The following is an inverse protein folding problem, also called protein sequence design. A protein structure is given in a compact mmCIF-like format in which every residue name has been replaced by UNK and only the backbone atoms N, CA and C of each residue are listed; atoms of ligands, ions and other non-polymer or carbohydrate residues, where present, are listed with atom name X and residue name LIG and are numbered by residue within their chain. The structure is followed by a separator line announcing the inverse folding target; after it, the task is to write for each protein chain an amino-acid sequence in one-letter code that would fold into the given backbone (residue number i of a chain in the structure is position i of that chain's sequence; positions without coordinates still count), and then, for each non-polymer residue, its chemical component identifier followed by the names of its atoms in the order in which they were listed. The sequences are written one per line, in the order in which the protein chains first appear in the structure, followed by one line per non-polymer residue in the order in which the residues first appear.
data_IF_246640425078
#
_entry.id   IF_246640425078
#
_cell.length_a   1.000
_cell.length_b   1.000
_cell.length_c   1.000
_cell.angle_alpha   90.00
_cell.angle_beta   90.00
_cell.angle_gamma   90.00
#
_symmetry.space_group_name_H-M   'P 1'
#
loop_
_entity.id
_entity.type
_entity.pdbx_description
1 polymer ?
#
# COMPACT_ATOMS: atom_id res chain seq x y z
N UNK A 1 22.19 -22.51 -48.40
CA UNK A 1 21.25 -23.22 -47.28
C UNK A 1 22.24 -23.83 -46.10
N UNK A 2 22.51 -22.84 -45.14
CA UNK A 2 23.05 -23.40 -43.96
C UNK A 2 22.31 -24.24 -43.12
N UNK A 3 22.18 -25.37 -43.35
CA UNK A 3 21.90 -26.65 -42.12
C UNK A 3 22.54 -26.10 -40.46
N UNK A 4 21.85 -25.65 -39.82
CA UNK A 4 21.68 -25.22 -38.71
C UNK A 4 21.94 -26.70 -38.51
N UNK A 5 23.42 -27.72 -37.49
CA UNK A 5 23.11 -28.68 -37.12
C UNK A 5 22.19 -28.60 -35.77
N UNK A 6 21.25 -29.03 -35.42
CA UNK A 6 20.52 -29.70 -34.18
C UNK A 6 21.29 -29.82 -33.18
N UNK A 7 21.55 -29.30 -31.98
CA UNK A 7 22.48 -29.42 -31.06
C UNK A 7 22.01 -30.93 -30.51
N UNK A 8 23.02 -31.82 -29.84
CA UNK A 8 22.90 -33.19 -29.73
C UNK A 8 21.65 -32.73 -28.42
N UNK A 9 20.81 -33.99 -28.32
CA UNK A 9 19.67 -34.46 -27.13
C UNK A 9 20.96 -34.76 -25.66
N UNK A 10 21.01 -33.91 -24.85
CA UNK A 10 21.52 -34.41 -23.29
C UNK A 10 21.07 -35.29 -22.94
N UNK A 11 22.21 -35.98 -22.25
CA UNK A 11 21.83 -37.32 -21.83
C UNK A 11 20.86 -37.21 -20.41
N UNK A 12 19.74 -38.35 -20.38
CA UNK A 12 18.79 -37.92 -19.43
C UNK A 12 19.74 -37.84 -18.23
N UNK A 13 19.16 -36.63 -17.35
CA UNK A 13 19.85 -37.09 -15.70
C UNK A 13 19.09 -38.15 -14.95
N UNK A 14 19.19 -38.63 -14.31
CA UNK A 14 19.11 -39.39 -12.88
C UNK A 14 17.72 -39.05 -12.44
N UNK A 15 17.43 -37.64 -12.14
CA UNK A 15 16.26 -37.09 -11.75
C UNK A 15 15.08 -36.60 -12.60
N UNK A 16 15.25 -36.96 -13.92
CA UNK A 16 14.15 -36.89 -14.70
C UNK A 16 13.29 -38.13 -15.20
N UNK A 17 11.83 -37.98 -14.70
CA UNK A 17 10.86 -39.16 -15.39
C UNK A 17 10.90 -39.50 -16.32
N UNK A 18 11.38 -41.04 -16.61
CA UNK A 18 11.61 -41.86 -17.44
C UNK A 18 10.54 -41.56 -19.21
N UNK A 19 9.54 -41.09 -18.53
CA UNK A 19 8.57 -40.21 -19.44
C UNK A 19 8.96 -38.84 -20.91
N UNK A 20 9.24 -38.12 -19.34
CA UNK A 20 9.61 -36.74 -19.95
C UNK A 20 10.18 -36.75 -21.46
N UNK A 21 10.28 -35.97 -21.87
CA UNK A 21 10.79 -35.74 -22.87
C UNK A 21 11.33 -34.49 -23.39
N UNK A 22 12.50 -34.30 -24.01
CA UNK A 22 13.18 -32.74 -24.30
C UNK A 22 13.06 -31.78 -25.20
N UNK A 23 12.77 -30.68 -24.77
CA UNK A 23 11.89 -29.54 -24.98
C UNK A 23 13.31 -28.94 -25.39
N UNK A 24 13.96 -29.07 -27.19
CA UNK A 24 15.21 -28.27 -27.04
C UNK A 24 15.20 -27.01 -27.46
N UNK A 25 13.92 -26.26 -27.83
CA UNK A 25 13.82 -24.90 -27.88
C UNK A 25 14.15 -24.27 -26.32
N UNK A 26 13.23 -24.82 -25.10
CA UNK A 26 13.89 -24.07 -24.12
C UNK A 26 14.79 -25.04 -23.51
N UNK A 27 15.63 -25.88 -24.21
CA UNK A 27 16.56 -26.52 -23.20
C UNK A 27 16.00 -27.06 -22.34
N UNK A 28 15.05 -27.79 -22.17
CA UNK A 28 14.59 -28.82 -20.59
C UNK A 28 13.78 -30.25 -20.59
N UNK A 29 13.61 -30.39 -19.74
CA UNK A 29 13.20 -31.90 -20.32
C UNK A 29 11.65 -31.35 -19.76
N UNK A 30 10.69 -31.96 -20.09
CA UNK A 30 8.93 -31.55 -19.91
C UNK A 30 8.08 -33.27 -20.33
N UNK A 31 7.17 -33.01 -19.20
CA UNK A 31 6.30 -34.18 -18.98
C UNK A 31 4.72 -33.67 -18.58
N UNK A 32 4.01 -33.55 -19.44
CA UNK A 32 2.15 -32.96 -19.37
C UNK A 32 1.53 -33.80 -20.30
N UNK A 33 -0.04 -33.43 -20.48
CA UNK A 33 -0.86 -33.99 -20.95
C UNK A 33 -1.24 -33.04 -22.30
N UNK A 34 -1.26 -33.62 -23.18
CA UNK A 34 -2.20 -32.87 -24.40
C UNK A 34 -4.05 -32.61 -24.70
N UNK A 35 -4.35 -32.42 -24.72
CA UNK A 35 -6.10 -32.79 -25.17
C UNK A 35 -6.16 -32.51 -26.30
N UNK A 36 -7.34 -33.41 -27.20
CA UNK A 36 -7.52 -33.65 -28.20
C UNK A 36 -7.14 -33.33 -29.35
N UNK A 37 -6.89 -31.70 -29.31
CA UNK A 37 -6.61 -30.79 -30.15
C UNK A 37 -4.93 -30.40 -30.34
N UNK A 38 -4.37 -31.08 -29.59
CA UNK A 38 -3.08 -30.70 -29.25
C UNK A 38 -2.92 -29.91 -28.53
N UNK A 39 -3.08 -29.59 -27.45
CA UNK A 39 -3.32 -28.28 -26.51
C UNK A 39 -2.79 -28.59 -25.34
N UNK A 40 -2.01 -27.98 -24.50
CA UNK A 40 -1.15 -28.11 -23.19
C UNK A 40 -2.52 -28.39 -22.16
N UNK A 41 -2.82 -29.26 -21.16
CA UNK A 41 -3.95 -29.70 -20.30
C UNK A 41 -3.73 -29.93 -18.82
N UNK A 42 -3.54 -29.11 -17.77
CA UNK A 42 -3.60 -29.79 -16.54
C UNK A 42 -2.21 -29.20 -15.93
N UNK A 43 -1.59 -29.99 -15.58
CA UNK A 43 -0.40 -30.00 -14.69
C UNK A 43 0.65 -30.64 -15.85
N UNK A 44 2.06 -29.49 -16.01
CA UNK A 44 2.79 -29.53 -16.71
C UNK A 44 4.04 -29.24 -15.56
N UNK A 45 5.44 -30.24 -15.91
CA UNK A 45 6.40 -30.27 -15.17
C UNK A 45 7.79 -30.02 -15.50
N UNK A 46 8.75 -29.41 -15.93
CA UNK A 46 9.83 -29.24 -16.64
C UNK A 46 11.27 -29.36 -15.35
N UNK A 47 12.23 -29.96 -16.30
CA UNK A 47 13.35 -30.23 -15.29
C UNK A 47 14.24 -29.47 -16.10
N UNK A 48 15.65 -29.13 -15.43
CA UNK A 48 16.79 -28.47 -16.19
C UNK A 48 17.48 -29.69 -16.93
N UNK A 49 18.47 -29.24 -17.95
CA UNK A 49 18.59 -30.15 -19.15
C UNK A 49 19.76 -30.81 -18.11
N UNK A 50 20.62 -30.28 -17.55
CA UNK A 50 22.08 -31.33 -17.01
C UNK A 50 22.06 -31.25 -15.55
N UNK A 51 20.81 -31.07 -14.59
CA UNK A 51 21.25 -31.72 -13.43
C UNK A 51 19.81 -32.53 -13.20
N UNK A 52 18.99 -32.00 -14.23
CA UNK A 52 17.77 -32.41 -13.60
C UNK A 52 16.58 -32.43 -12.56
N UNK A 53 17.06 -31.16 -11.67
CA UNK A 53 16.34 -30.59 -10.99
C UNK A 53 14.84 -29.65 -11.91
N UNK A 54 13.88 -29.78 -10.98
CA UNK A 54 12.65 -29.31 -11.20
C UNK A 54 12.59 -27.72 -11.45
N UNK A 55 12.78 -27.49 -12.63
CA UNK A 55 12.87 -25.86 -12.48
C UNK A 55 11.56 -25.06 -12.98
N UNK A 56 10.67 -25.92 -13.45
CA UNK A 56 9.20 -25.58 -13.89
C UNK A 56 8.09 -26.33 -13.69
N UNK A 57 7.05 -25.67 -12.90
CA UNK A 57 5.71 -26.42 -12.92
C UNK A 57 4.52 -25.25 -13.42
N UNK A 58 3.72 -25.59 -14.40
CA UNK A 58 2.76 -24.77 -15.04
C UNK A 58 1.48 -25.59 -14.70
N UNK A 59 0.32 -25.20 -14.93
CA UNK A 59 -1.13 -25.49 -14.88
C UNK A 59 -1.68 -25.20 -16.20
N UNK A 60 -2.17 -25.33 -17.13
CA UNK A 60 -2.85 -24.88 -18.31
C UNK A 60 -4.49 -25.19 -18.32
N UNK A 61 -5.11 -24.29 -18.70
CA UNK A 61 -6.44 -24.15 -18.76
C UNK A 61 -6.91 -23.70 -19.95
N UNK A 62 -8.06 -23.80 -20.22
CA UNK A 62 -8.81 -22.72 -21.05
C UNK A 62 -7.71 -23.14 -22.63
N UNK A 63 -7.66 -24.59 -23.17
CA UNK A 63 -6.95 -25.52 -24.18
C UNK A 63 -6.07 -24.51 -24.39
N UNK A 64 -4.89 -24.47 -23.42
CA UNK A 64 -3.87 -24.07 -23.15
C UNK A 64 -3.66 -22.30 -23.41
N UNK A 65 -4.74 -21.98 -23.25
CA UNK A 65 -4.44 -20.25 -23.40
C UNK A 65 -3.94 -19.61 -22.12
N UNK A 66 -4.49 -20.42 -20.76
CA UNK A 66 -3.74 -19.92 -19.64
C UNK A 66 -2.96 -20.26 -19.00
N UNK A 67 -2.11 -19.86 -18.82
CA UNK A 67 -0.95 -20.75 -17.77
C UNK A 67 -0.22 -19.84 -16.75
N UNK A 68 -1.05 -20.86 -15.42
CA UNK A 68 -0.33 -20.35 -14.36
C UNK A 68 0.62 -21.45 -13.75
N UNK A 69 2.40 -20.47 -13.60
CA UNK A 69 3.16 -21.49 -13.64
C UNK A 69 4.29 -20.99 -11.90
N UNK A 70 4.96 -21.47 -11.74
CA UNK A 70 6.17 -21.66 -10.95
C UNK A 70 7.26 -21.84 -12.04
N UNK A 71 8.12 -21.09 -11.91
CA UNK A 71 9.60 -21.49 -11.70
C UNK A 71 10.45 -21.65 -10.56
N UNK A 72 11.33 -22.61 -10.72
CA UNK A 72 12.29 -23.39 -9.21
C UNK A 72 12.90 -23.05 -9.47
N UNK A 73 13.66 -22.76 -7.94
CA UNK A 73 15.46 -22.87 -8.05
C UNK A 73 15.61 -24.01 -7.60
N UNK A 74 17.10 -24.64 -7.93
CA UNK A 74 17.17 -26.08 -7.43
C UNK A 74 17.24 -26.17 -6.10
N UNK A 75 16.90 -25.22 -5.06
CA UNK A 75 16.49 -25.96 -3.62
C UNK A 75 15.00 -25.85 -3.90
N UNK A 76 14.31 -26.10 -4.70
CA UNK A 76 13.09 -25.86 -4.72
C UNK A 76 11.75 -24.63 -4.28
N UNK A 77 12.67 -23.79 -3.99
CA UNK A 77 12.16 -22.20 -3.62
C UNK A 77 11.46 -21.49 -5.15
N UNK A 78 10.42 -20.61 -4.85
CA UNK A 78 10.02 -20.30 -6.77
C UNK A 78 11.21 -18.91 -6.81
N UNK A 79 11.59 -18.81 -7.71
CA UNK A 79 12.50 -17.60 -8.66
C UNK A 79 10.97 -17.06 -9.20
N UNK A 80 10.04 -17.32 -10.02
CA UNK A 80 9.42 -16.57 -10.32
C UNK A 80 7.50 -17.66 -10.19
N UNK A 81 6.89 -16.27 -10.00
CA UNK A 81 5.18 -16.99 -10.36
C UNK A 81 4.47 -15.90 -10.96
N UNK A 82 3.65 -16.18 -11.68
CA UNK A 82 2.86 -15.63 -12.70
C UNK A 82 1.52 -16.32 -13.13
N UNK A 83 1.11 -15.73 -13.80
CA UNK A 83 -0.10 -16.04 -14.51
C UNK A 83 -0.37 -15.50 -15.63
N UNK A 84 -0.19 -15.98 -17.05
CA UNK A 84 -0.09 -15.65 -18.36
C UNK A 84 -1.85 -16.29 -19.06
N UNK A 85 -1.80 -15.47 -20.05
CA UNK A 85 -3.34 -15.33 -21.13
C UNK A 85 -2.48 -15.05 -22.62
N UNK A 86 -2.57 -16.18 -23.34
CA UNK A 86 -1.84 -16.18 -24.86
C UNK A 86 -0.67 -15.70 -24.51
N UNK A 87 0.31 -16.43 -23.68
CA UNK A 87 1.60 -16.51 -23.78
C UNK A 87 1.85 -14.89 -23.02
N UNK A 88 1.37 -13.61 -22.49
CA UNK A 88 1.55 -12.61 -21.55
C UNK A 88 0.91 -12.37 -20.42
N UNK A 89 1.56 -11.72 -19.52
CA UNK A 89 0.90 -11.36 -18.16
C UNK A 89 -0.37 -10.40 -18.28
N UNK A 90 -1.22 -11.17 -17.28
CA UNK A 90 -2.13 -10.41 -17.09
C UNK A 90 -2.59 -8.91 -16.73
N UNK A 91 -2.71 -8.30 -16.91
CA UNK A 91 -3.02 -6.62 -16.32
C UNK A 91 -3.33 -6.87 -14.98
N UNK A 92 -3.04 -6.61 -14.00
CA UNK A 92 -3.65 -6.14 -12.65
C UNK A 92 -2.95 -7.50 -11.60
N UNK A 93 -3.01 -8.82 -12.38
CA UNK A 93 -2.07 -9.91 -11.22
C UNK A 93 -0.68 -9.06 -10.93
N UNK A 94 0.11 -10.24 -10.29
CA UNK A 94 1.21 -9.72 -9.77
C UNK A 94 1.98 -10.97 -10.02
N UNK A 95 3.39 -10.73 -10.81
CA UNK A 95 4.47 -11.52 -11.39
C UNK A 95 5.29 -11.13 -9.96
N UNK A 96 5.76 -12.22 -9.09
CA UNK A 96 5.88 -12.91 -7.93
C UNK A 96 7.88 -13.21 -8.47
N UNK A 97 9.02 -12.50 -8.28
CA UNK A 97 9.99 -12.72 -8.24
C UNK A 97 10.71 -12.50 -6.72
N UNK A 98 12.11 -14.03 -6.60
CA UNK A 98 12.65 -14.25 -5.00
C UNK A 98 13.66 -14.78 -5.55
N UNK A 99 15.01 -14.12 -4.61
CA UNK A 99 16.00 -15.04 -4.95
C UNK A 99 15.91 -16.20 -3.84
N UNK A 100 17.38 -16.73 -4.70
CA UNK A 100 17.51 -18.12 -3.70
C UNK A 100 18.83 -18.01 -2.79
N UNK A 101 18.35 -18.35 -1.21
CA UNK A 101 19.61 -18.40 -0.53
C UNK A 101 20.91 -19.32 -0.66
N UNK A 102 20.73 -20.15 -1.59
CA UNK A 102 21.47 -20.82 -1.86
C UNK A 102 22.11 -20.94 -4.04
N UNK A 103 23.36 -20.86 -3.95
CA UNK A 103 23.43 -21.49 -5.75
C UNK A 103 21.99 -21.08 -6.36
N UNK A 104 22.46 -20.63 -7.35
CA UNK A 104 21.05 -20.53 -8.86
C UNK A 104 21.27 -20.75 -10.05
N UNK A 105 20.62 -20.57 -10.96
CA UNK A 105 21.33 -20.72 -12.31
C UNK A 105 19.81 -19.85 -12.39
N UNK A 106 19.04 -19.71 -12.16
CA UNK A 106 17.58 -18.70 -12.11
C UNK A 106 17.72 -17.54 -11.19
N UNK A 107 18.37 -16.55 -12.42
CA UNK A 107 18.89 -15.11 -12.50
C UNK A 107 17.57 -14.14 -12.57
N UNK A 108 16.55 -14.44 -12.09
CA UNK A 108 15.45 -13.57 -12.06
C UNK A 108 15.41 -12.13 -11.39
N UNK A 109 16.21 -11.99 -10.80
CA UNK A 109 16.20 -11.06 -9.63
C UNK A 109 17.94 -10.81 -9.71
N UNK A 110 18.76 -10.36 -10.92
CA UNK A 110 20.11 -10.21 -10.56
C UNK A 110 20.76 -9.03 -11.12
N UNK A 111 21.83 -8.40 -10.56
CA UNK A 111 22.49 -7.04 -11.39
C UNK A 111 22.93 -5.97 -9.68
N UNK A 112 23.69 -5.62 -9.93
CA UNK A 112 24.53 -5.05 -9.23
C UNK A 112 23.34 -3.55 -8.27
N UNK A 113 22.56 -3.63 -9.29
CA UNK A 113 20.92 -2.62 -8.29
C UNK A 113 20.23 -3.28 -7.37
N UNK A 114 20.15 -4.78 -7.82
CA UNK A 114 19.23 -5.59 -6.77
C UNK A 114 19.70 -6.10 -5.79
N UNK A 115 21.44 -5.89 -5.54
CA UNK A 115 22.10 -6.53 -4.29
C UNK A 115 21.60 -6.14 -2.81
N UNK A 116 20.71 -5.21 -2.30
CA UNK A 116 19.30 -5.23 -1.34
C UNK A 116 18.17 -6.07 -1.40
N UNK A 117 17.51 -6.47 -2.62
CA UNK A 117 16.69 -6.62 -2.92
C UNK A 117 16.88 -8.33 -2.89
N UNK A 118 15.99 -8.56 -2.51
CA UNK A 118 15.71 -10.54 -2.40
C UNK A 118 14.35 -10.85 -2.52
N UNK A 119 13.55 -10.32 -2.56
CA UNK A 119 12.14 -10.60 -3.42
C UNK A 119 11.47 -9.29 -4.09
N UNK A 120 10.66 -9.68 -5.35
CA UNK A 120 10.18 -8.24 -5.89
C UNK A 120 8.46 -9.03 -6.28
N UNK A 121 7.57 -7.92 -5.79
CA UNK A 121 5.81 -7.82 -6.60
C UNK A 121 6.07 -6.92 -7.88
N UNK A 122 6.16 -7.38 -9.25
CA UNK A 122 5.44 -6.60 -10.01
C UNK A 122 4.03 -6.72 -10.47
N UNK A 123 3.58 -5.76 -10.01
CA UNK A 123 2.18 -5.50 -10.86
C UNK A 123 1.60 -5.11 -12.08
N UNK A 124 1.85 -5.84 -13.26
CA UNK A 124 1.88 -5.85 -14.67
C UNK A 124 0.21 -5.01 -14.70
N UNK A 125 0.69 -3.66 -15.45
CA UNK A 125 -0.45 -2.91 -15.81
C UNK A 125 -0.40 -3.06 -17.75
N UNK A 126 0.63 -2.86 -18.59
CA UNK A 126 0.68 -3.02 -19.55
C UNK A 126 2.06 -2.93 -20.22
N UNK A 127 2.03 -3.15 -21.65
CA UNK A 127 3.62 -3.40 -22.02
C UNK A 127 4.55 -2.32 -21.88
N UNK A 128 5.64 -2.27 -21.00
CA UNK A 128 6.55 -0.98 -20.82
C UNK A 128 5.99 -0.40 -19.21
N UNK A 129 4.86 -0.57 -18.66
CA UNK A 129 4.55 -0.14 -17.66
C UNK A 129 3.90 -1.22 -16.57
N UNK A 130 4.55 -1.09 -15.21
CA UNK A 130 4.69 -1.97 -14.44
C UNK A 130 4.62 -1.23 -12.72
N UNK A 131 4.39 -1.26 -11.70
CA UNK A 131 4.09 -0.81 -10.27
C UNK A 131 5.46 -2.11 -9.61
N UNK A 132 6.50 -1.71 -8.59
CA UNK A 132 7.23 -2.58 -7.91
C UNK A 132 7.30 -2.78 -6.54
N UNK A 133 7.07 -3.54 -5.87
CA UNK A 133 7.42 -3.37 -4.67
C UNK A 133 8.66 -4.20 -4.35
N UNK A 134 9.43 -3.63 -3.83
CA UNK A 134 11.13 -4.39 -3.33
C UNK A 134 11.18 -4.83 -2.15
N UNK A 135 11.52 -5.91 -1.27
CA UNK A 135 11.92 -6.50 0.00
C UNK A 135 12.75 -7.17 -0.14
N UNK A 136 13.19 -6.96 1.21
CA UNK A 136 14.52 -7.36 2.02
C UNK A 136 14.50 -8.91 2.38
N UNK A 137 15.49 -9.45 2.52
CA UNK A 137 15.51 -11.13 2.92
C UNK A 137 14.51 -11.29 4.31
N UNK A 138 14.12 -10.49 4.96
CA UNK A 138 13.37 -10.13 6.13
C UNK A 138 11.36 -9.96 5.86
N UNK A 139 11.42 -9.55 4.47
CA UNK A 139 10.26 -9.54 3.68
C UNK A 139 9.95 -8.55 4.33
N UNK A 140 10.64 -7.14 4.76
CA UNK A 140 10.04 -6.00 4.87
C UNK A 140 10.41 -5.13 3.52
N UNK A 141 9.35 -4.17 3.20
CA UNK A 141 9.90 -3.63 2.15
C UNK A 141 10.66 -2.44 2.49
N UNK A 142 11.29 -2.55 0.86
CA UNK A 142 12.78 -1.45 0.92
C UNK A 142 12.16 -0.90 -0.36
N UNK A 143 13.01 0.32 -0.56
CA UNK A 143 13.49 1.13 -1.25
C UNK A 143 14.32 0.32 -2.44
N UNK A 144 15.26 0.44 -3.67
CA UNK A 144 15.44 -0.16 -4.71
C UNK A 144 17.05 -0.39 -4.23
N UNK A 145 17.57 0.63 -3.10
CA UNK A 145 18.83 1.05 -2.42
C UNK A 145 18.89 0.60 -1.12
N UNK A 146 17.70 -0.63 -0.68
CA UNK A 146 17.87 -1.01 0.69
C UNK A 146 17.33 0.00 1.74
N UNK A 147 16.55 1.19 1.98
CA UNK A 147 16.21 1.78 2.31
C UNK A 147 15.03 1.18 2.56
N UNK A 148 14.89 1.21 4.04
CA UNK A 148 13.46 0.75 4.48
C UNK A 148 12.18 1.49 4.16
N UNK A 149 11.08 1.17 3.75
CA UNK A 149 9.41 1.55 3.60
C UNK A 149 9.02 1.35 4.96
N UNK A 150 8.93 2.53 6.00
CA UNK A 150 8.05 1.90 6.57
C UNK A 150 6.79 1.61 6.41
N UNK A 151 6.33 0.27 7.28
CA UNK A 151 4.80 0.34 7.11
C UNK A 151 3.96 0.93 8.12
N UNK A 152 2.92 0.78 8.22
CA UNK A 152 2.31 1.29 9.54
C UNK A 152 1.60 -0.31 9.87
N UNK A 153 1.93 -0.48 11.35
CA UNK A 153 1.21 -1.58 11.73
C UNK A 153 -0.47 -1.22 12.51
N UNK A 154 -1.14 -1.93 11.64
CA UNK A 154 -2.75 -2.00 11.53
C UNK A 154 -3.10 -2.10 13.13
N UNK A 155 -2.42 -2.75 13.72
CA UNK A 155 -2.92 -3.66 15.42
C UNK A 155 -2.84 -2.33 16.34
N UNK A 156 -1.19 -1.40 15.88
CA UNK A 156 -1.21 -0.69 16.36
C UNK A 156 -1.39 1.01 16.46
N UNK A 157 -1.81 0.87 15.19
CA UNK A 157 -2.44 2.15 14.80
C UNK A 157 -4.09 2.30 15.14
N UNK A 158 -4.73 1.13 15.13
CA UNK A 158 -6.35 0.62 16.05
C UNK A 158 -5.90 1.47 18.03
N UNK A 159 -5.25 1.36 18.39
CA UNK A 159 -4.72 2.23 19.39
C UNK A 159 -5.18 3.59 19.82
N UNK A 160 -4.95 4.46 18.58
CA UNK A 160 -5.32 5.46 18.32
C UNK A 160 -7.15 5.69 18.83
N UNK A 161 -7.73 4.71 18.40
CA UNK A 161 -9.11 5.12 18.42
C UNK A 161 -9.83 3.96 19.82
N UNK A 162 -8.82 3.64 20.71
CA UNK A 162 -9.06 2.64 22.04
C UNK A 162 -10.20 2.00 21.76
N UNK A 163 -11.52 2.24 22.58
CA UNK A 163 -12.40 1.40 22.70
C UNK A 163 -13.41 1.60 21.55
N UNK A 164 -13.11 3.11 20.97
CA UNK A 164 -14.45 3.10 19.59
C UNK A 164 -13.46 2.47 18.19
N UNK A 165 -12.96 1.77 18.20
CA UNK A 165 -12.45 0.76 17.37
C UNK A 165 -11.81 1.42 16.20
N UNK A 166 -11.02 1.09 15.56
CA UNK A 166 -10.53 1.37 13.97
C UNK A 166 -11.37 1.41 12.71
N UNK A 167 -12.22 2.18 12.44
CA UNK A 167 -13.09 2.69 11.54
C UNK A 167 -12.30 1.67 9.85
N UNK A 168 -13.31 0.58 9.90
CA UNK A 168 -13.06 0.01 8.56
C UNK A 168 -12.18 0.37 7.32
N UNK A 169 -12.65 1.90 6.62
CA UNK A 169 -12.48 2.82 5.77
C UNK A 169 -10.81 3.46 6.11
N UNK A 170 -10.55 3.68 8.03
CA UNK A 170 -9.08 3.73 7.95
C UNK A 170 -8.24 2.59 8.21
N UNK A 171 -8.44 1.03 8.29
CA UNK A 171 -8.06 -0.16 8.02
C UNK A 171 -7.43 -0.53 6.52
N UNK A 172 -8.72 0.06 5.87
CA UNK A 172 -8.45 -0.33 4.37
C UNK A 172 -7.75 0.92 3.68
N UNK A 173 -7.32 2.15 4.42
CA UNK A 173 -6.30 3.44 4.31
C UNK A 173 -4.57 3.06 4.61
N UNK A 174 -4.71 2.16 5.82
CA UNK A 174 -3.26 1.75 6.33
C UNK A 174 -3.14 0.86 4.92
N UNK A 175 -4.05 -0.14 4.48
CA UNK A 175 -3.14 -0.87 3.48
C UNK A 175 -2.57 -0.33 1.94
N UNK A 176 -4.04 0.81 1.99
CA UNK A 176 -3.36 1.53 0.57
C UNK A 176 -2.31 2.31 1.33
N UNK A 177 -1.76 3.21 2.25
CA UNK A 177 -0.88 3.67 2.02
C UNK A 177 0.77 3.30 2.74
N UNK A 178 0.18 1.40 2.83
CA UNK A 178 1.53 0.27 3.19
C UNK A 178 1.94 0.24 1.60
N UNK A 179 1.38 0.47 0.64
CA UNK A 179 1.12 -0.16 -0.85
C UNK A 179 1.80 1.07 -1.03
N UNK A 180 1.37 2.49 -1.27
CA UNK A 180 1.85 2.93 -1.75
C UNK A 180 2.95 3.94 -1.16
N UNK A 181 3.29 3.78 -0.13
CA UNK A 181 4.31 5.19 0.83
C UNK A 181 3.22 6.06 1.35
N UNK A 182 3.52 6.64 2.96
CA UNK A 182 3.07 7.69 3.27
C UNK A 182 3.62 8.87 2.91
N UNK A 183 2.82 9.68 3.01
CA UNK A 183 2.86 11.14 2.21
C UNK A 183 3.04 11.08 0.81
N UNK A 184 2.79 10.00 -0.41
CA UNK A 184 3.24 9.59 -1.60
C UNK A 184 2.22 10.32 -2.50
N UNK A 185 0.68 9.93 -1.46
CA UNK A 185 -0.77 10.49 -2.05
C UNK A 185 -1.37 11.90 -1.85
N UNK A 186 -0.82 12.41 -0.81
CA UNK A 186 -1.36 13.66 -0.54
C UNK A 186 0.49 14.42 0.33
N UNK A 187 0.34 15.63 0.45
CA UNK A 187 1.29 16.42 0.86
C UNK A 187 0.97 16.60 2.11
N UNK A 188 2.29 16.13 3.13
CA UNK A 188 2.37 16.14 4.18
C UNK A 188 1.24 15.53 4.94
N UNK A 189 0.29 14.53 4.70
CA UNK A 189 -0.79 13.65 5.44
C UNK A 189 -0.11 11.82 5.50
N UNK A 190 -0.15 12.08 6.75
CA UNK A 190 0.54 10.28 7.04
C UNK A 190 -0.67 9.89 8.19
N UNK A 191 -0.85 8.29 7.65
CA UNK A 191 -1.41 7.98 8.46
C UNK A 191 -0.62 7.55 9.89
N UNK A 192 -0.64 7.69 11.47
CA UNK A 192 0.52 7.23 11.95
C UNK A 192 -0.07 6.99 13.26
N UNK A 193 0.82 6.23 14.17
CA UNK A 193 0.48 5.70 15.73
C UNK A 193 0.82 6.99 16.24
N UNK A 194 -0.22 7.53 17.20
CA UNK A 194 0.08 8.71 17.95
C UNK A 194 -0.01 8.32 19.41
N UNK A 195 0.55 9.15 20.38
CA UNK A 195 0.26 8.57 21.54
C UNK A 195 -0.36 10.08 22.39
N UNK A 196 -0.65 10.95 21.32
CA UNK A 196 -1.41 11.90 21.95
C UNK A 196 -0.50 13.46 22.63
N UNK A 197 0.79 13.09 22.06
CA UNK A 197 1.74 13.80 22.44
C UNK A 197 1.53 15.20 22.51
N UNK A 198 1.02 15.74 20.95
CA UNK A 198 0.71 16.91 20.63
C UNK A 198 -0.23 17.51 21.67
N UNK A 199 -1.32 16.89 21.88
CA UNK A 199 -2.97 17.57 22.67
C UNK A 199 -1.94 17.56 23.84
N UNK A 200 -1.43 16.77 24.41
CA UNK A 200 -0.75 16.90 26.45
C UNK A 200 -0.29 18.55 26.18
N UNK A 201 0.65 18.74 24.97
CA UNK A 201 1.04 20.26 25.16
C UNK A 201 -0.09 21.40 24.64
N UNK A 202 -0.88 20.66 23.50
CA UNK A 202 -2.17 21.71 23.40
C UNK A 202 -2.65 22.55 24.93
N UNK A 203 -3.14 23.71 24.76
CA UNK A 203 -3.20 24.75 25.92
C UNK A 203 -5.03 25.18 25.69
N UNK A 204 -5.49 25.62 26.44
CA UNK A 204 -6.90 26.06 26.59
C UNK A 204 -6.52 27.10 25.55
N UNK A 205 -7.90 27.61 24.79
CA UNK A 205 -7.98 28.94 23.92
C UNK A 205 -7.04 30.03 24.30
N UNK A 206 -6.94 30.38 25.55
CA UNK A 206 -5.56 31.22 26.24
C UNK A 206 -4.47 30.89 26.08
N UNK A 207 -3.64 30.03 25.69
CA UNK A 207 -2.65 29.29 26.13
C UNK A 207 -1.79 28.70 26.97
N UNK A 208 -2.97 28.75 28.07
CA UNK A 208 -2.69 27.79 29.03
C UNK A 208 -2.93 26.25 29.23
N UNK A 209 -2.09 25.15 30.10
CA UNK A 209 -2.16 24.20 30.04
C UNK A 209 -3.53 23.92 30.96
N UNK A 210 -4.20 22.66 30.30
CA UNK A 210 -5.65 22.25 30.86
C UNK A 210 -5.44 21.87 32.35
N UNK A 211 -6.11 22.99 33.09
CA UNK A 211 -6.56 23.39 34.53
C UNK A 211 -6.08 22.00 35.35
N UNK A 212 -6.61 20.87 35.03
CA UNK A 212 -6.48 19.73 36.04
C UNK A 212 -6.19 18.55 35.59
N UNK A 213 -5.67 17.30 36.12
CA UNK A 213 -5.84 16.18 35.26
C UNK A 213 -6.72 15.29 34.77
N UNK A 214 -8.14 15.59 35.51
CA UNK A 214 -9.25 14.90 35.42
C UNK A 214 -9.78 15.64 33.84
N UNK A 215 -9.72 17.08 33.60
CA UNK A 215 -10.00 17.56 32.67
C UNK A 215 -8.88 17.06 31.65
N UNK A 216 -7.98 16.65 31.97
CA UNK A 216 -6.78 16.66 31.09
C UNK A 216 -7.57 15.48 30.11
N UNK A 217 -7.72 13.87 31.39
CA UNK A 217 -8.20 12.93 30.72
C UNK A 217 -9.45 12.77 29.89
N UNK A 218 -10.27 14.03 30.36
CA UNK A 218 -11.16 14.08 29.31
C UNK A 218 -11.39 14.67 28.14
N UNK A 219 -10.27 15.87 27.93
CA UNK A 219 -9.76 15.99 26.79
C UNK A 219 -9.56 15.44 25.90
N UNK A 220 -8.00 14.45 26.28
CA UNK A 220 -7.60 13.30 25.49
C UNK A 220 -8.73 12.39 25.36
N UNK A 221 -9.16 12.12 26.26
CA UNK A 221 -10.28 10.69 25.87
C UNK A 221 -11.22 11.18 24.83
N UNK A 222 -11.94 12.52 24.34
CA UNK A 222 -12.60 12.83 23.48
C UNK A 222 -12.18 13.38 22.25
N UNK A 223 -10.36 12.99 22.17
CA UNK A 223 -9.71 13.58 20.71
C UNK A 223 -9.28 11.95 20.60
N UNK A 224 -9.47 11.46 18.93
CA UNK A 224 -9.26 10.43 18.27
C UNK A 224 -7.92 10.47 17.37
N UNK A 225 -6.59 10.63 17.31
CA UNK A 225 -5.80 11.12 16.38
C UNK A 225 -5.62 9.96 14.87
N UNK A 226 -5.84 10.70 13.99
CA UNK A 226 -6.55 9.47 12.89
C UNK A 226 -4.91 9.73 12.12
N UNK A 227 -4.33 11.11 11.84
CA UNK A 227 -3.17 11.23 10.99
C UNK A 227 -2.63 12.41 11.58
N UNK A 228 -1.23 12.70 11.11
CA UNK A 228 -0.18 13.70 10.73
C UNK A 228 -0.62 14.44 9.91
N UNK A 229 -0.62 15.76 9.87
CA UNK A 229 -1.69 17.53 9.26
C UNK A 229 -0.29 17.99 8.50
N UNK A 230 0.69 17.81 9.12
CA UNK A 230 1.80 18.93 8.02
C UNK A 230 3.40 17.48 8.58
N UNK A 231 4.73 18.55 8.22
CA UNK A 231 5.55 18.34 8.35
C UNK A 231 6.53 18.18 9.86
N UNK A 232 5.83 19.29 10.57
CA UNK A 232 5.87 19.36 11.96
C UNK A 232 5.71 19.38 12.97
N UNK A 233 4.81 18.89 13.01
CA UNK A 233 3.97 18.09 13.96
C UNK A 233 2.38 18.55 14.08
N UNK A 234 1.50 18.81 13.38
CA UNK A 234 0.34 19.37 13.02
C UNK A 234 -0.76 17.90 13.13
N UNK A 235 -1.69 17.68 13.85
CA UNK A 235 -2.65 16.57 13.84
C UNK A 235 -4.18 16.23 13.50
N UNK A 236 -4.39 15.88 12.51
CA UNK A 236 -5.89 15.83 12.31
C UNK A 236 -6.13 14.47 13.13
N UNK A 237 -7.48 15.00 14.18
CA UNK A 237 -8.21 13.96 15.48
C UNK A 237 -10.12 13.80 14.78
N UNK A 238 -10.04 12.94 14.95
CA UNK A 238 -11.65 12.80 15.69
C UNK A 238 -12.26 13.10 16.54
N UNK A 239 -13.23 13.84 16.94
CA UNK A 239 -13.18 14.96 18.02
C UNK A 239 -14.99 13.91 18.48
N UNK A 240 -14.96 13.42 19.34
CA UNK A 240 -15.98 13.09 20.27
C UNK A 240 -16.35 14.25 20.65
N UNK A 241 -17.82 14.51 20.33
CA UNK A 241 -18.66 15.53 20.79
C UNK A 241 -19.56 14.70 21.56
N UNK A 242 -19.81 13.90 22.19
CA UNK A 242 -20.38 13.27 23.02
C UNK A 242 -21.66 12.77 22.45
N UNK A 243 -22.06 12.67 21.74
CA UNK A 243 -23.34 12.23 20.64
C UNK A 243 -23.52 10.82 20.48
N UNK A 244 -22.84 9.79 20.97
CA UNK A 244 -22.36 8.68 20.68
C UNK A 244 -22.37 8.18 19.31
N UNK A 245 -21.86 9.06 18.07
CA UNK A 245 -21.06 8.99 17.03
C UNK A 245 -20.14 7.86 16.93
N UNK A 246 -19.99 6.74 15.70
CA UNK A 246 -19.43 5.86 15.15
C UNK A 246 -18.25 7.64 15.19
N UNK A 247 -16.74 6.65 14.88
CA UNK A 247 -15.47 7.45 14.63
C UNK A 247 -15.88 8.13 12.75
N UNK A 248 -16.28 7.50 12.19
CA UNK A 248 -16.56 7.74 11.11
C UNK A 248 -17.72 8.63 10.74
N UNK A 249 -18.32 9.30 11.85
CA UNK A 249 -19.29 10.21 11.82
C UNK A 249 -19.44 11.40 12.66
N UNK A 250 -18.11 11.13 13.77
CA UNK A 250 -17.58 12.62 14.62
C UNK A 250 -16.79 13.44 13.52
N UNK A 251 -16.91 14.96 13.94
CA UNK A 251 -16.34 15.84 13.10
C UNK A 251 -14.85 15.52 13.30
N UNK A 252 -14.03 16.06 12.03
CA UNK A 252 -12.74 16.20 12.69
C UNK A 252 -11.83 17.54 12.33
N UNK A 253 -11.33 17.47 13.79
CA UNK A 253 -10.73 18.32 14.17
C UNK A 253 -8.53 18.71 13.72
N UNK A 254 -8.37 19.63 13.39
CA UNK A 254 -6.93 19.74 12.88
C UNK A 254 -6.14 20.85 14.34
N UNK A 255 -5.23 20.47 15.37
CA UNK A 255 -4.24 20.91 15.99
C UNK A 255 -3.27 21.78 14.81
N UNK A 256 -2.87 23.33 15.12
CA UNK A 256 -1.60 23.09 14.32
C UNK A 256 -0.24 23.13 15.51
N UNK A 257 0.45 22.78 15.29
CA UNK A 257 2.09 22.41 15.86
C UNK A 257 2.31 23.91 16.14
N UNK A 258 2.00 25.17 15.22
CA UNK A 258 1.94 26.23 15.83
C UNK A 258 1.27 27.46 16.82
N UNK A 259 0.02 26.11 17.14
CA UNK A 259 -1.47 27.14 17.77
C UNK A 259 -2.58 26.99 16.82
N UNK A 260 -3.64 27.12 17.27
CA UNK A 260 -5.10 27.03 16.57
C UNK A 260 -5.83 25.63 16.61
N UNK A 261 -6.81 25.59 16.61
CA UNK A 261 -7.48 24.73 16.26
C UNK A 261 -9.06 24.49 15.88
N UNK A 262 -9.01 23.89 14.91
CA UNK A 262 -9.93 23.83 13.84
C UNK A 262 -10.79 23.01 13.80
N UNK A 263 -12.29 22.99 13.31
CA UNK A 263 -13.07 21.89 12.83
C UNK A 263 -12.71 22.02 11.36
N UNK A 264 -12.14 20.76 10.68
CA UNK A 264 -12.03 20.65 9.44
C UNK A 264 -13.21 19.99 8.49
N UNK A 265 -13.61 19.16 9.56
CA UNK A 265 -14.61 17.95 8.64
C UNK A 265 -15.81 18.02 8.61
N UNK A 266 -17.03 17.09 8.91
CA UNK A 266 -18.43 17.24 9.30
C UNK A 266 -18.29 15.65 10.10
N UNK A 267 -17.28 14.87 9.18
CA UNK A 267 -17.12 13.40 9.40
C UNK A 267 -16.02 13.12 8.95
N UNK A 268 -15.40 11.92 8.82
CA UNK A 268 -14.41 11.35 8.62
C UNK A 268 -13.90 11.17 6.87
N UNK A 269 -15.22 10.82 5.78
CA UNK A 269 -15.33 10.97 4.25
C UNK A 269 -15.23 12.20 3.99
N UNK A 270 -15.43 13.38 4.92
CA UNK A 270 -14.82 14.69 4.44
C UNK A 270 -13.48 15.20 4.94
N UNK A 271 -12.73 14.49 5.67
CA UNK A 271 -11.24 14.57 5.94
C UNK A 271 -10.91 13.88 4.41
N UNK A 272 -10.95 12.50 4.18
CA UNK A 272 -11.20 11.76 3.04
C UNK A 272 -10.92 13.07 1.93
N UNK A 273 -11.73 13.94 1.85
CA UNK A 273 -11.88 14.56 0.55
C UNK A 273 -11.47 15.41 0.83
N UNK A 274 -10.52 16.30 1.88
CA UNK A 274 -10.18 17.29 2.09
C UNK A 274 -8.42 16.59 1.74
N UNK A 275 -7.91 15.60 2.03
CA UNK A 275 -6.60 15.03 1.66
C UNK A 275 -6.77 14.17 0.17
N UNK A 276 -7.66 14.33 -0.42
CA UNK A 276 -7.68 14.31 -2.02
C UNK A 276 -6.99 15.59 -2.73
N UNK A 277 -7.20 16.76 -1.97
CA UNK A 277 -7.28 17.79 -2.78
C UNK A 277 -5.37 18.05 -2.46
N UNK A 278 -4.76 17.04 -2.29
CA UNK A 278 -3.16 16.80 -2.19
C UNK A 278 -2.47 18.41 -1.61
N UNK A 279 -2.72 19.08 -0.52
CA UNK A 279 -2.79 20.17 0.06
C UNK A 279 -2.09 20.14 1.51
N UNK A 280 -0.77 20.24 2.09
CA UNK A 280 -0.66 20.49 3.34
C UNK A 280 -2.21 21.27 3.87
N UNK A 281 -2.28 21.72 4.77
CA UNK A 281 -3.02 22.64 5.90
C UNK A 281 -2.06 23.49 6.70
N UNK A 282 -2.39 24.83 6.14
CA UNK A 282 -1.52 25.74 6.67
C UNK A 282 -2.91 26.29 8.19
N UNK A 283 -2.23 26.50 9.30
CA UNK A 283 -3.18 26.09 10.98
C UNK A 283 -2.96 27.31 11.07
N UNK A 284 -3.67 28.49 11.59
CA UNK A 284 -3.15 29.59 12.41
C UNK A 284 -4.30 29.76 13.33
N UNK A 285 -4.06 30.43 14.49
CA UNK A 285 -4.78 30.77 15.26
C UNK A 285 -6.24 31.24 15.14
N UNK A 286 -6.72 31.94 13.93
CA UNK A 286 -7.93 32.15 13.44
C UNK A 286 -9.03 31.39 12.59
N UNK A 287 -8.01 30.53 12.26
CA UNK A 287 -8.35 29.86 10.61
C UNK A 287 -7.24 28.47 10.17
N UNK A 288 -8.16 28.10 9.30
CA UNK A 288 -7.11 27.11 8.46
C UNK A 288 -7.24 27.05 7.23
N UNK A 289 -6.39 27.20 6.43
CA UNK A 289 -6.83 27.02 5.19
C UNK A 289 -5.63 25.98 4.16
N UNK A 290 -6.29 26.01 3.17
CA UNK A 290 -6.23 24.59 2.07
C UNK A 290 -5.36 25.32 0.70
N UNK A 291 -4.06 26.30 0.89
CA UNK A 291 -3.03 26.83 -0.41
C UNK A 291 -2.60 25.84 -0.90
N UNK A 292 -3.02 25.99 -2.57
CA UNK A 292 -2.20 25.01 -3.52
C UNK A 292 -1.77 26.44 -4.36
N UNK A 293 -0.29 26.11 -4.34
CA UNK A 293 0.84 27.21 -4.89
C UNK A 293 0.57 26.66 -6.30
N UNK A 294 1.28 27.80 -7.63
CA UNK A 294 1.01 27.47 -9.04
C UNK A 294 1.71 26.47 -9.33
N UNK A 295 3.13 26.44 -8.79
CA UNK A 295 3.89 25.87 -9.05
C UNK A 295 4.22 23.88 -8.12
N UNK A 296 2.97 24.09 -8.17
CA UNK A 296 3.27 22.77 -7.05
C UNK A 296 2.66 21.38 -7.48
N UNK A 297 3.83 20.51 -7.18
CA UNK A 297 3.43 19.61 -8.15
C UNK A 297 2.96 17.93 -7.20
N UNK A 298 1.94 17.50 -7.73
CA UNK A 298 1.46 16.54 -7.41
C UNK A 298 1.75 15.56 -6.63
N UNK A 299 1.27 14.65 -5.84
CA UNK A 299 2.16 14.07 -5.18
C UNK A 299 1.82 12.15 -6.19
N UNK A 300 2.90 11.59 -6.49
CA UNK A 300 2.59 10.76 -7.70
C UNK A 300 1.63 9.76 -7.36
N UNK A 301 0.95 9.20 -6.14
CA UNK A 301 -0.17 8.21 -5.75
C UNK A 301 -1.52 9.03 -5.61
N UNK A 302 -1.47 10.39 -5.87
CA UNK A 302 -2.82 11.13 -5.71
C UNK A 302 -3.67 11.06 -6.71
N UNK A 303 -3.63 10.19 -7.69
CA UNK A 303 -4.59 9.92 -8.75
C UNK A 303 -5.22 8.15 -8.34
N UNK A 304 -4.15 7.47 -7.96
CA UNK A 304 -4.32 6.81 -7.06
C UNK A 304 -5.19 6.56 -6.11
N UNK A 305 -4.96 7.35 -4.77
CA UNK A 305 -5.90 7.86 -3.75
C UNK A 305 -7.13 8.15 -4.12
N UNK A 306 -7.74 9.12 -5.10
CA UNK A 306 -8.61 9.71 -5.94
C UNK A 306 -9.77 8.43 -6.59
N UNK A 307 -9.27 7.87 -6.90
CA UNK A 307 -9.81 6.37 -7.49
C UNK A 307 -9.89 4.99 -6.21
N UNK A 308 -9.02 5.24 -5.55
CA UNK A 308 -9.44 4.65 -4.00
C UNK A 308 -10.19 5.12 -3.10
N UNK A 309 -10.45 6.49 -3.11
CA UNK A 309 -11.69 6.82 -2.28
C UNK A 309 -13.27 6.40 -3.23
N UNK A 310 -13.14 6.75 -4.65
CA UNK A 310 -14.54 6.53 -5.50
C UNK A 310 -14.95 5.31 -5.10
N UNK A 311 -13.94 3.94 -4.81
CA UNK A 311 -14.57 2.75 -4.95
C UNK A 311 -14.70 2.59 -3.27
N UNK A 312 -13.71 2.75 -2.29
CA UNK A 312 -13.89 2.65 -1.04
C UNK A 312 -15.37 3.37 -0.19
N UNK A 313 -14.88 4.16 -0.63
CA UNK A 313 -15.80 5.54 -0.18
C UNK A 313 -17.05 6.34 -0.86
N UNK A 314 -17.31 5.90 -1.67
CA UNK A 314 -18.27 6.32 -2.82
C UNK A 314 -18.26 7.50 -3.09
N UNK A 315 -16.92 8.23 -3.13
CA UNK A 315 -16.71 9.81 -3.35
C UNK A 315 -16.17 9.74 -5.00
N UNK A 316 -16.52 10.00 -6.03
CA UNK A 316 -16.46 10.44 -7.17
C UNK A 316 -15.83 11.61 -7.79
N UNK A 317 -16.23 12.32 -7.14
CA UNK A 317 -15.99 14.22 -6.77
C UNK A 317 -16.00 14.26 -5.93
N UNK A 318 -14.76 15.16 -5.56
CA UNK A 318 -14.24 16.13 -4.63
C UNK A 318 -14.71 17.33 -4.09
N UNK A 319 -15.04 17.96 -3.73
CA UNK A 319 -15.32 19.59 -3.35
C UNK A 319 -13.87 19.62 -3.26
N UNK A 320 -13.80 21.60 -3.30
CA UNK A 320 -12.56 21.70 -2.97
C UNK A 320 -12.32 21.76 -1.40
N UNK A 321 -11.08 21.40 -0.62
CA UNK A 321 -11.19 21.72 0.85
C UNK A 321 -11.94 22.82 1.51
N UNK A 322 -11.26 24.02 1.11
CA UNK A 322 -11.96 25.00 1.45
C UNK A 322 -13.63 25.20 1.47
N UNK A 323 -14.31 24.63 1.06
CA UNK A 323 -15.39 24.42 0.52
C UNK A 323 -16.16 23.39 1.86
N UNK A 324 -15.67 22.22 2.14
CA UNK A 324 -15.99 21.41 3.16
C UNK A 324 -15.49 21.29 4.36
N UNK A 325 -14.71 22.18 4.63
CA UNK A 325 -14.18 23.49 6.08
C UNK A 325 -15.35 24.24 6.55
N UNK A 326 -15.57 25.07 5.26
CA UNK A 326 -16.38 26.11 5.74
C UNK A 326 -17.99 25.24 5.92
N UNK A 327 -18.33 24.81 5.62
CA UNK A 327 -19.28 23.70 6.03
C UNK A 327 -19.29 23.08 7.31
N UNK A 328 -18.30 22.49 7.95
CA UNK A 328 -17.85 22.00 8.95
C UNK A 328 -17.65 22.82 10.32
N UNK A 329 -16.90 23.94 10.06
CA UNK A 329 -17.42 25.27 10.74
C UNK A 329 -18.79 26.02 11.17
N UNK A 330 -19.73 25.73 9.79
CA UNK A 330 -20.68 26.70 10.14
C UNK A 330 -21.37 25.33 10.91
N UNK A 331 -21.29 24.00 11.17
CA UNK A 331 -22.39 23.01 11.94
C UNK A 331 -21.43 22.40 13.46
N UNK A 332 -20.06 22.54 13.46
CA UNK A 332 -19.42 22.18 14.46
C UNK A 332 -18.82 23.35 15.44
N UNK A 333 -18.54 24.46 14.94
CA UNK A 333 -17.39 25.44 14.81
C UNK A 333 -17.49 26.21 16.17
N UNK A 334 -18.90 26.59 16.47
CA UNK A 334 -19.73 27.02 17.90
C UNK A 334 -19.74 26.07 19.04
N UNK A 335 -19.61 25.12 18.33
CA UNK A 335 -19.83 23.90 19.50
C UNK A 335 -18.24 23.56 20.25
N UNK A 336 -17.60 23.46 19.04
CA UNK A 336 -16.17 22.98 19.73
C UNK A 336 -15.55 23.88 20.03
N UNK A 337 -15.64 25.39 19.33
CA UNK A 337 -14.51 26.23 20.79
C UNK A 337 -15.48 26.47 22.21
N UNK A 338 -16.68 26.29 21.95
CA UNK A 338 -17.70 26.07 23.79
C UNK A 338 -17.26 24.65 24.41
N UNK A 339 -16.76 23.72 23.70
CA UNK A 339 -16.38 22.99 24.32
C UNK A 339 -14.41 22.38 24.49
N UNK A 340 -13.39 23.31 23.64
CA UNK A 340 -12.26 23.35 24.11
C UNK A 340 -12.56 25.09 25.38
N UNK A 341 -13.38 25.71 25.38
CA UNK A 341 -13.53 26.74 26.53
C UNK A 341 -13.58 26.33 27.40
N UNK A 342 -14.23 24.89 27.86
CA UNK A 342 -14.84 24.06 28.99
C UNK A 342 -13.46 23.27 29.90
N UNK A 343 -12.30 23.86 29.40
CA UNK A 343 -11.23 23.22 29.58
C UNK A 343 -10.94 24.14 29.96
N UNK A 344 -10.67 25.33 30.03
CA UNK A 344 -9.76 26.69 30.57
C UNK A 344 -9.92 26.85 31.49
#
# INVERSE_FOLDING_TARGET
MKTTKKAPEPKKPKGVPADAKYNAPDEQWELGKLDKKGKPVGEWRYWWRTTGHLCCVSHFEDGGRKETFTRLHPDGTYSVKCVHVDGKPVPGEVIHYQKSKNPTTELAISGPEYKKVFRVEETYIRKGLSKWKNFDAKGRRIEMDGTLIPMLDEKKYAKNFGKHGLPAVLAKLVQFQNDVGAEMYSECFALATDDKGLFKGSCAPDGKPVASKANEKRFLEALLPIAGANGTGSVYAAWNDGTAKTVEEMPVVVFGDEGGEHVVAENLAGLLAIVAGDVEPMVDWDGVSYYKSPDHEPRPENDAYRTWLAENVGLKTVPKPDAIVKKAQKRYGAAFKKWMKSFA
#
